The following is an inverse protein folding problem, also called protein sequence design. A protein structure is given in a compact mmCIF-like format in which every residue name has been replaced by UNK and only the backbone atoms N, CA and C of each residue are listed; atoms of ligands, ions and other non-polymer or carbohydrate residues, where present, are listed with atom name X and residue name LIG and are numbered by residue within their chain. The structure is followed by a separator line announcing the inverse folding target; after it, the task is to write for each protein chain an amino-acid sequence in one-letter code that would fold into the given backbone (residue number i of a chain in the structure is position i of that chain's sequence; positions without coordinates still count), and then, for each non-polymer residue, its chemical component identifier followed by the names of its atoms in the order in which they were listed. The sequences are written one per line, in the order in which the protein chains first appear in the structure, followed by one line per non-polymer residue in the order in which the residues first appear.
data_IF_838134318496
#
_entry.id   IF_838134318496
#
_cell.length_a   1.000
_cell.length_b   1.000
_cell.length_c   1.000
_cell.angle_alpha   90.00
_cell.angle_beta   90.00
_cell.angle_gamma   90.00
#
_symmetry.space_group_name_H-M   'P 1'
#
loop_
_entity.id
_entity.type
_entity.pdbx_description
1 polymer ?
#
# COMPACT_ATOMS: atom_id res chain seq x y z
N UNK A 1 -21.90 16.74 -19.85
CA UNK A 1 -22.20 17.08 -18.57
C UNK A 1 -21.39 17.82 -18.10
N UNK A 2 -21.56 18.93 -17.37
CA UNK A 2 -20.50 19.75 -16.53
C UNK A 2 -19.89 18.89 -15.48
N UNK A 3 -19.05 19.30 -15.43
CA UNK A 3 -18.57 19.15 -13.67
C UNK A 3 -18.46 19.52 -12.48
N UNK A 4 -18.96 20.40 -12.45
CA UNK A 4 -19.61 21.66 -11.20
C UNK A 4 -21.22 20.55 -10.92
N UNK A 5 -21.63 20.47 -12.03
CA UNK A 5 -23.69 19.66 -11.51
C UNK A 5 -23.00 18.42 -10.64
N UNK A 6 -22.02 17.70 -10.37
CA UNK A 6 -22.13 16.82 -9.57
C UNK A 6 -21.48 17.19 -7.99
N UNK A 7 -20.63 18.31 -7.97
CA UNK A 7 -20.71 19.37 -6.96
C UNK A 7 -21.68 20.18 -6.42
N UNK A 8 -22.60 20.25 -7.43
CA UNK A 8 -23.66 21.52 -7.20
C UNK A 8 -25.02 20.29 -6.41
N UNK A 9 -24.74 18.90 -6.58
CA UNK A 9 -25.95 18.16 -6.67
C UNK A 9 -25.51 17.55 -4.90
N UNK A 10 -24.01 17.31 -4.93
CA UNK A 10 -23.47 16.68 -3.92
C UNK A 10 -23.38 16.99 -2.55
N UNK A 11 -23.54 18.54 -2.65
CA UNK A 11 -23.48 19.18 -1.53
C UNK A 11 -24.91 20.02 -1.74
N UNK A 12 -26.13 19.99 -2.05
CA UNK A 12 -26.99 20.94 -2.56
C UNK A 12 -26.96 21.87 -2.50
N UNK A 13 -25.75 22.75 -3.23
CA UNK A 13 -25.95 23.92 -3.17
C UNK A 13 -26.69 25.16 -3.69
N UNK A 14 -27.75 24.27 -4.63
CA UNK A 14 -29.20 24.82 -5.74
C UNK A 14 -29.90 25.05 -4.55
N UNK A 15 -30.26 24.37 -3.18
CA UNK A 15 -31.37 24.55 -1.88
C UNK A 15 -30.34 25.38 -1.18
N UNK A 16 -29.17 25.54 -1.06
CA UNK A 16 -28.36 26.18 -0.35
C UNK A 16 -28.23 27.85 -0.46
N UNK A 17 -28.28 28.08 -1.98
CA UNK A 17 -28.36 29.35 -2.68
C UNK A 17 -28.92 30.47 -2.25
N UNK A 18 -29.88 29.98 -0.95
CA UNK A 18 -30.15 31.73 -0.33
C UNK A 18 -30.01 31.27 1.30
N UNK A 19 -29.72 30.46 1.21
CA UNK A 19 -29.09 30.02 3.55
C UNK A 19 -27.79 31.62 3.49
N UNK A 20 -27.54 31.87 2.78
CA UNK A 20 -26.88 33.43 3.28
C UNK A 20 -27.46 34.89 3.05
N UNK A 21 -28.60 34.75 3.06
CA UNK A 21 -29.51 35.64 3.04
C UNK A 21 -30.00 35.78 4.36
N UNK A 22 -30.11 34.40 5.00
CA UNK A 22 -30.56 33.63 6.35
C UNK A 22 -29.67 34.21 7.45
N UNK A 23 -28.50 33.98 6.91
CA UNK A 23 -27.77 34.02 7.58
C UNK A 23 -27.08 35.36 8.00
N UNK A 24 -27.20 36.58 7.30
CA UNK A 24 -27.19 38.05 7.38
C UNK A 24 -28.35 39.00 7.14
N UNK A 25 -29.27 39.00 8.35
CA UNK A 25 -30.22 39.85 7.59
C UNK A 25 -30.08 41.42 7.82
N UNK A 26 -29.19 41.81 8.14
CA UNK A 26 -28.97 43.11 8.40
C UNK A 26 -28.28 43.56 7.49
N UNK A 27 -27.77 42.71 6.02
CA UNK A 27 -26.80 43.16 4.75
C UNK A 27 -28.17 42.31 3.39
N UNK A 28 -28.49 43.36 3.21
CA UNK A 28 -29.56 42.82 1.76
C UNK A 28 -28.79 42.14 0.54
N UNK A 29 -27.29 41.63 0.70
CA UNK A 29 -26.43 41.35 -0.40
C UNK A 29 -26.72 39.26 1.16
N UNK A 30 -26.96 39.37 2.15
CA UNK A 30 -26.76 38.65 2.90
C UNK A 30 -24.98 38.75 3.34
N UNK A 31 -24.66 36.93 3.93
CA UNK A 31 -23.63 36.72 4.60
C UNK A 31 -22.46 36.52 3.09
N UNK A 32 -21.53 37.28 3.24
CA UNK A 32 -20.23 36.89 2.29
C UNK A 32 -19.24 35.84 2.07
N UNK A 33 -19.52 35.33 3.41
CA UNK A 33 -19.28 34.13 4.06
C UNK A 33 -19.82 32.44 3.37
N UNK A 34 -21.58 33.03 3.53
CA UNK A 34 -22.13 31.76 3.24
C UNK A 34 -23.09 31.62 2.13
N UNK A 35 -22.64 32.61 1.02
CA UNK A 35 -22.87 33.06 -0.52
C UNK A 35 -21.74 32.26 -1.07
N UNK A 36 -22.47 31.15 -1.98
CA UNK A 36 -21.95 30.21 -2.94
C UNK A 36 -21.40 31.00 -4.56
N UNK A 37 -20.33 31.30 -4.30
CA UNK A 37 -19.55 32.15 -4.80
C UNK A 37 -19.84 31.82 -6.46
N UNK A 38 -20.11 32.06 -7.73
CA UNK A 38 -19.99 31.58 -9.11
C UNK A 38 -18.55 31.81 -9.76
N UNK A 39 -18.10 30.80 -10.13
CA UNK A 39 -16.68 31.07 -10.60
C UNK A 39 -16.26 31.51 -11.84
N UNK A 40 -15.48 31.85 -12.31
CA UNK A 40 -15.35 32.79 -13.51
C UNK A 40 -15.21 31.96 -14.48
N UNK A 41 -14.22 30.56 -14.54
CA UNK A 41 -14.51 29.32 -15.60
C UNK A 41 -14.60 28.24 -15.17
N UNK A 42 -15.82 28.00 -15.89
CA UNK A 42 -16.90 26.17 -15.28
C UNK A 42 -15.85 25.20 -15.25
N UNK A 43 -15.32 24.45 -15.86
CA UNK A 43 -14.46 23.54 -15.68
C UNK A 43 -13.60 23.17 -17.44
N UNK A 44 -13.17 22.32 -17.44
CA UNK A 44 -12.21 21.83 -18.10
C UNK A 44 -13.44 21.68 -19.37
N UNK A 45 -14.24 20.74 -19.47
CA UNK A 45 -15.79 20.70 -20.08
C UNK A 45 -15.97 21.81 -20.80
N UNK A 46 -16.21 22.55 -20.43
CA UNK A 46 -16.90 24.02 -20.57
C UNK A 46 -15.92 25.06 -21.01
N UNK A 47 -14.42 25.24 -20.59
CA UNK A 47 -13.70 25.84 -21.01
C UNK A 47 -12.48 25.30 -21.35
N UNK A 48 -12.19 24.37 -22.42
CA UNK A 48 -10.85 23.66 -22.27
C UNK A 48 -9.49 24.37 -22.46
N UNK A 49 -9.67 25.59 -23.64
CA UNK A 49 -8.45 26.49 -23.58
C UNK A 49 -7.98 27.15 -21.98
N UNK A 50 -8.82 26.99 -21.14
CA UNK A 50 -8.09 27.85 -19.71
C UNK A 50 -7.50 26.09 -18.60
N UNK A 51 -7.71 25.35 -19.69
CA UNK A 51 -7.28 23.84 -19.16
C UNK A 51 -5.99 23.35 -19.35
N UNK A 52 -5.53 24.10 -21.08
CA UNK A 52 -4.59 23.42 -21.58
C UNK A 52 -2.98 23.43 -20.96
N UNK A 53 -2.91 24.32 -19.68
CA UNK A 53 -1.54 24.29 -19.11
C UNK A 53 -1.48 22.89 -18.17
N UNK A 54 -2.53 22.66 -18.15
CA UNK A 54 -2.91 21.72 -17.20
C UNK A 54 -3.02 19.71 -18.03
N UNK A 55 -3.31 20.03 -19.00
CA UNK A 55 -2.84 18.43 -19.89
C UNK A 55 -1.76 17.98 -20.17
N UNK A 56 -0.25 18.75 -18.92
CA UNK A 56 1.21 17.82 -19.49
C UNK A 56 0.72 16.22 -19.37
N UNK A 57 1.51 15.82 -20.01
CA UNK A 57 1.63 14.47 -19.80
C UNK A 57 2.76 14.12 -18.81
N UNK A 58 2.73 14.15 -17.57
CA UNK A 58 3.20 14.05 -16.60
C UNK A 58 3.65 12.80 -16.64
N UNK A 59 4.67 12.22 -16.30
CA UNK A 59 5.33 11.16 -16.98
C UNK A 59 5.33 10.42 -15.54
N UNK A 60 4.22 8.98 -15.19
CA UNK A 60 4.16 9.07 -14.31
C UNK A 60 5.37 8.38 -13.40
N UNK A 61 5.77 8.64 -12.05
CA UNK A 61 7.34 8.03 -12.06
C UNK A 61 7.46 6.34 -12.00
N UNK A 62 8.62 6.19 -12.27
CA UNK A 62 8.59 4.35 -12.23
C UNK A 62 8.37 3.97 -10.62
N UNK A 63 7.10 3.59 -10.31
CA UNK A 63 6.73 3.11 -9.20
C UNK A 63 7.29 1.68 -9.00
N UNK A 64 8.55 2.13 -8.21
CA UNK A 64 8.91 0.28 -7.87
C UNK A 64 8.15 -0.50 -7.36
N UNK A 65 7.99 -1.29 -7.64
CA UNK A 65 7.24 -2.88 -7.62
C UNK A 65 7.06 -3.00 -6.02
N UNK A 66 6.37 -2.90 -5.27
CA UNK A 66 6.32 -3.04 -3.72
C UNK A 66 6.06 -4.83 -3.89
N UNK A 67 6.75 -5.89 -2.99
CA UNK A 67 6.24 -7.16 -2.96
C UNK A 67 4.71 -6.88 -3.07
N UNK A 68 4.12 -8.44 -2.74
CA UNK A 68 3.01 -8.95 -2.70
C UNK A 68 2.86 -9.45 -0.88
N UNK A 69 2.28 -8.72 -0.28
CA UNK A 69 2.43 -9.87 1.09
C UNK A 69 0.88 -10.46 1.08
N UNK A 70 1.53 -12.02 1.74
CA UNK A 70 0.46 -12.70 2.18
C UNK A 70 -0.45 -12.23 3.09
N UNK A 71 -2.19 -12.03 2.71
CA UNK A 71 -2.62 -12.42 4.30
C UNK A 71 -2.67 -13.21 4.92
N UNK A 72 -2.35 -12.86 6.30
CA UNK A 72 -1.88 -13.73 7.50
C UNK A 72 -2.61 -12.77 8.69
N UNK A 73 -3.14 -13.95 10.09
CA UNK A 73 -3.29 -13.39 11.24
C UNK A 73 -2.13 -12.71 11.68
N UNK A 74 -2.03 -11.77 12.69
CA UNK A 74 -1.31 -10.99 13.17
C UNK A 74 -0.77 -12.17 14.92
N UNK A 75 0.02 -12.23 14.75
CA UNK A 75 1.02 -12.65 16.01
C UNK A 75 1.45 -11.63 17.28
N UNK A 76 1.96 -12.28 18.27
CA UNK A 76 2.38 -11.59 18.88
C UNK A 76 3.40 -10.80 18.49
N UNK A 77 4.47 -11.26 17.86
CA UNK A 77 5.33 -10.07 17.45
C UNK A 77 4.69 -9.19 16.76
N UNK A 78 3.86 -9.61 15.92
CA UNK A 78 3.12 -8.46 14.89
C UNK A 78 2.66 -7.37 16.44
N UNK A 79 1.85 -7.45 17.23
CA UNK A 79 1.36 -6.55 17.62
C UNK A 79 2.34 -6.00 18.81
N UNK A 80 3.56 -6.51 19.40
CA UNK A 80 4.72 -5.92 20.09
C UNK A 80 5.50 -5.28 19.07
N UNK A 81 5.54 -5.54 17.73
CA UNK A 81 6.08 -4.53 16.70
C UNK A 81 5.06 -3.09 16.57
N UNK A 82 3.82 -3.56 16.72
CA UNK A 82 3.19 -2.50 16.40
C UNK A 82 2.60 -1.49 17.54
N UNK A 83 3.25 -2.21 18.78
CA UNK A 83 2.80 -1.13 19.93
C UNK A 83 4.29 -0.30 20.15
N UNK A 84 5.40 -0.45 19.94
CA UNK A 84 6.64 -0.16 20.09
C UNK A 84 7.10 0.99 18.21
N UNK A 85 5.96 0.13 17.77
CA UNK A 85 6.38 1.88 16.43
C UNK A 85 5.01 2.76 16.83
N UNK A 86 4.09 2.70 17.50
CA UNK A 86 3.35 4.01 17.71
C UNK A 86 3.73 4.63 19.13
N UNK A 87 4.33 3.52 20.02
CA UNK A 87 5.06 4.56 21.23
C UNK A 87 6.48 5.48 20.51
N UNK A 88 7.25 5.00 19.52
CA UNK A 88 7.74 5.89 18.86
C UNK A 88 7.39 6.83 18.01
N UNK A 89 6.47 6.65 16.90
CA UNK A 89 5.97 7.77 16.31
C UNK A 89 5.33 8.88 16.94
N UNK A 90 4.77 8.91 18.35
CA UNK A 90 4.19 9.81 19.43
C UNK A 90 5.48 9.99 20.19
N UNK A 91 6.12 9.98 20.75
CA UNK A 91 7.59 10.35 20.97
C UNK A 91 8.37 11.40 20.17
N UNK A 92 8.27 10.58 18.65
CA UNK A 92 9.09 11.28 17.20
C UNK A 92 8.30 12.63 16.82
N UNK A 93 6.77 12.60 17.50
CA UNK A 93 5.93 13.53 16.91
C UNK A 93 6.46 15.02 18.43
N UNK A 94 6.38 14.15 19.39
CA UNK A 94 6.28 15.23 20.42
C UNK A 94 7.88 16.13 20.12
N UNK A 95 9.07 15.29 19.46
CA UNK A 95 10.53 15.90 19.28
C UNK A 95 10.69 16.68 18.25
N UNK A 96 9.84 16.85 16.97
CA UNK A 96 9.86 17.07 15.87
C UNK A 96 8.85 18.13 15.97
N UNK A 97 7.75 18.22 16.33
CA UNK A 97 6.46 19.17 16.13
C UNK A 97 6.26 19.77 17.39
N UNK A 98 6.53 18.88 18.48
CA UNK A 98 5.89 19.22 20.00
C UNK A 98 4.40 18.64 20.51
N UNK A 99 4.32 18.97 21.48
CA UNK A 99 3.04 18.09 22.57
C UNK A 99 2.16 18.35 22.06
N UNK A 100 1.98 19.84 21.51
CA UNK A 100 0.44 20.93 21.47
C UNK A 100 -0.03 19.63 19.59
N UNK A 101 0.71 19.80 18.98
CA UNK A 101 0.59 19.04 17.54
C UNK A 101 0.89 17.39 17.53
N UNK A 102 0.98 17.07 18.50
CA UNK A 102 0.38 15.45 18.72
C UNK A 102 -0.81 15.67 19.45
N UNK A 103 -1.24 16.38 19.87
CA UNK A 103 -2.70 15.94 20.71
C UNK A 103 -3.69 16.99 19.22
N UNK A 104 -3.33 17.56 18.96
CA UNK A 104 -4.67 18.02 17.19
C UNK A 104 -4.55 17.26 16.05
N UNK A 105 -3.47 16.85 15.84
CA UNK A 105 -3.37 16.18 14.65
C UNK A 105 -2.68 14.34 14.56
N UNK A 106 -2.66 14.03 16.22
CA UNK A 106 -1.86 13.24 16.01
C UNK A 106 -0.60 12.61 15.33
N UNK A 107 -0.44 11.16 16.23
CA UNK A 107 1.09 10.63 15.29
C UNK A 107 1.26 10.40 13.99
N UNK A 108 0.51 10.56 13.45
CA UNK A 108 0.38 10.45 11.74
C UNK A 108 0.91 11.41 10.94
N UNK A 109 1.66 12.46 11.93
CA UNK A 109 2.40 13.88 11.13
C UNK A 109 3.93 13.23 10.66
N UNK A 110 4.15 12.27 11.32
CA UNK A 110 5.61 11.46 11.32
C UNK A 110 5.51 10.15 10.11
N UNK A 111 4.45 9.22 10.48
CA UNK A 111 4.30 8.05 10.24
C UNK A 111 3.13 7.89 9.80
N UNK A 112 2.42 8.08 8.62
CA UNK A 112 0.63 7.23 8.45
C UNK A 112 0.41 6.20 8.96
N UNK A 113 -0.88 5.84 9.40
CA UNK A 113 -1.16 4.75 9.65
C UNK A 113 -0.91 3.29 7.96
N UNK A 114 -1.40 4.26 6.99
CA UNK A 114 -0.94 2.76 6.23
C UNK A 114 0.74 2.12 5.64
N UNK A 115 1.34 3.09 6.38
CA UNK A 115 2.52 3.13 5.91
C UNK A 115 3.42 2.14 7.47
N UNK A 116 2.50 2.31 8.85
CA UNK A 116 2.99 1.60 9.71
C UNK A 116 2.25 0.00 9.28
N UNK A 117 1.29 -0.22 9.12
CA UNK A 117 0.61 -1.32 8.97
C UNK A 117 1.40 -2.09 7.73
N UNK A 118 1.63 -1.41 6.79
CA UNK A 118 2.77 -2.23 5.53
C UNK A 118 3.98 -2.39 6.27
N UNK A 119 4.80 -1.81 6.93
CA UNK A 119 5.84 -1.85 7.98
C UNK A 119 5.80 -3.50 8.57
N UNK A 120 4.52 -3.51 9.54
CA UNK A 120 4.40 -4.62 10.07
C UNK A 120 4.10 -6.12 9.29
N UNK A 121 3.07 -5.61 8.17
CA UNK A 121 3.09 -6.76 7.05
C UNK A 121 4.43 -7.25 6.37
N UNK A 122 5.11 -6.79 5.85
CA UNK A 122 6.65 -6.69 5.50
C UNK A 122 7.64 -7.28 6.49
N UNK A 123 7.40 -6.64 7.71
CA UNK A 123 8.39 -7.24 8.85
C UNK A 123 7.76 -8.71 9.03
N UNK A 124 6.51 -9.32 9.32
CA UNK A 124 6.25 -10.31 9.39
C UNK A 124 7.15 -11.34 8.37
N UNK A 125 6.78 -11.04 7.36
CA UNK A 125 7.60 -11.50 6.25
C UNK A 125 9.15 -11.34 5.81
N UNK A 126 9.72 -11.10 6.89
CA UNK A 126 10.94 -10.25 6.85
C UNK A 126 11.88 -9.77 5.57
N UNK A 127 10.87 -8.51 4.86
CA UNK A 127 11.00 -8.02 3.81
C UNK A 127 11.85 -6.75 3.69
N UNK A 128 12.05 -6.38 5.14
CA UNK A 128 12.55 -5.53 5.51
C UNK A 128 13.60 -5.49 6.47
N UNK A 129 14.91 -5.63 5.69
CA UNK A 129 15.85 -5.39 6.81
C UNK A 129 16.92 -4.23 6.64
N UNK A 130 16.89 -3.54 5.64
CA UNK A 130 17.42 -2.37 5.44
C UNK A 130 16.84 -0.79 5.08
N UNK A 131 17.12 0.55 5.43
CA UNK A 131 16.86 1.42 4.61
C UNK A 131 15.80 1.37 3.28
N UNK A 132 16.79 0.49 2.31
CA UNK A 132 16.18 0.91 0.93
C UNK A 132 15.12 -0.17 0.73
N UNK A 133 14.86 -1.33 1.40
CA UNK A 133 13.52 -2.08 1.17
C UNK A 133 12.53 -1.36 2.17
N UNK A 134 13.05 -0.96 3.47
CA UNK A 134 11.69 0.54 4.07
C UNK A 134 11.18 0.96 2.96
N UNK A 135 11.84 1.69 2.06
CA UNK A 135 11.73 3.15 1.63
C UNK A 135 10.90 2.27 -0.24
N UNK A 136 11.49 1.02 -0.23
CA UNK A 136 10.93 0.43 -1.64
C UNK A 136 9.67 -0.39 -1.64
N UNK A 137 9.41 -0.51 -0.45
CA UNK A 137 7.84 -1.55 0.40
C UNK A 137 7.03 -0.35 1.17
N UNK A 138 6.98 0.45 1.54
CA UNK A 138 6.56 1.86 1.79
C UNK A 138 6.49 2.87 0.58
N UNK A 139 6.95 3.04 0.20
CA UNK A 139 7.38 5.17 -0.59
C UNK A 139 7.28 5.50 0.59
N UNK A 140 7.63 5.51 1.61
CA UNK A 140 7.56 6.61 2.38
C UNK A 140 8.37 7.19 2.87
N UNK A 141 8.37 8.51 2.57
CA UNK A 141 9.34 9.66 2.13
C UNK A 141 10.44 10.10 3.30
N UNK A 142 10.06 10.18 4.75
CA UNK A 142 11.33 10.04 5.62
C UNK A 142 11.90 9.10 6.03
N UNK A 143 11.47 7.72 4.88
CA UNK A 143 12.54 6.67 5.44
C UNK A 143 14.06 6.69 5.60
N UNK A 144 14.29 7.92 4.52
CA UNK A 144 16.04 8.59 5.04
C UNK A 144 16.15 8.91 6.21
N UNK A 145 15.39 9.73 6.85
CA UNK A 145 15.71 10.52 8.04
C UNK A 145 15.41 9.73 9.12
N UNK A 146 14.21 8.48 8.90
CA UNK A 146 13.83 8.02 10.20
C UNK A 146 13.97 6.88 9.60
N UNK A 147 14.61 5.89 9.08
CA UNK A 147 14.62 4.98 8.64
C UNK A 147 15.31 4.19 9.74
N UNK A 148 16.69 4.46 10.21
CA UNK A 148 17.43 3.53 10.90
C UNK A 148 16.96 3.13 12.50
N UNK A 149 16.09 4.38 13.07
CA UNK A 149 15.74 3.97 14.22
C UNK A 149 14.35 2.79 13.96
N UNK A 150 13.59 2.78 12.78
CA UNK A 150 12.63 1.94 12.35
C UNK A 150 12.79 0.97 12.34
N UNK A 151 13.96 0.58 11.78
CA UNK A 151 14.63 -0.55 11.37
C UNK A 151 15.23 -1.22 12.89
N UNK A 152 16.07 -0.45 13.85
CA UNK A 152 16.32 -0.66 14.84
C UNK A 152 15.17 -1.39 15.58
N UNK A 153 13.71 -0.60 15.66
CA UNK A 153 12.81 -1.20 16.53
C UNK A 153 12.16 -2.39 15.79
N UNK A 154 11.85 -3.08 14.36
CA UNK A 154 12.03 -4.21 13.92
C UNK A 154 12.96 -5.67 13.93
N UNK A 155 14.17 -4.75 14.18
CA UNK A 155 15.26 -5.87 14.56
C UNK A 155 15.06 -6.59 15.97
N UNK A 156 14.83 -5.46 16.92
CA UNK A 156 14.15 -5.70 18.10
C UNK A 156 13.31 -6.39 18.60
N UNK A 157 12.47 -6.34 17.99
CA UNK A 157 11.00 -7.11 17.90
C UNK A 157 11.07 -8.28 17.19
N UNK A 158 11.61 -8.48 16.06
CA UNK A 158 11.86 -9.74 15.24
C UNK A 158 13.03 -10.65 15.62
N UNK A 159 13.85 -10.32 16.60
CA UNK A 159 15.23 -11.22 16.81
C UNK A 159 14.76 -12.61 17.46
N UNK A 160 15.52 -13.55 16.81
CA UNK A 160 15.25 -14.91 18.06
C UNK A 160 15.97 -14.89 19.04
N UNK A 161 15.11 -15.18 19.90
CA UNK A 161 15.26 -15.07 21.30
C UNK A 161 16.75 -16.06 21.82
N UNK A 162 17.85 -15.42 21.92
CA UNK A 162 18.47 -16.40 22.24
C UNK A 162 18.13 -17.39 23.26
N UNK A 163 17.93 -18.96 22.58
CA UNK A 163 17.90 -20.02 23.27
C UNK A 163 18.89 -19.93 24.38
N UNK A 164 18.62 -19.95 25.53
CA UNK A 164 19.42 -20.22 26.54
C UNK A 164 20.41 -21.74 26.23
N UNK A 165 21.51 -21.63 26.00
CA UNK A 165 22.55 -22.47 25.69
C UNK A 165 21.73 -23.49 26.76
N UNK A 166 21.41 -24.56 26.43
CA UNK A 166 21.64 -25.57 27.53
C UNK A 166 22.21 -26.46 27.29
N UNK A 167 23.95 -26.22 27.66
CA UNK A 167 24.99 -26.64 28.58
C UNK A 167 24.47 -28.26 28.63
N UNK A 168 24.56 -29.51 27.53
CA UNK A 168 25.28 -30.75 28.22
C UNK A 168 26.00 -30.99 28.70
N UNK A 169 26.25 -31.44 29.62
CA UNK A 169 27.35 -31.72 29.35
C UNK A 169 28.34 -32.71 29.23
N UNK A 170 29.05 -32.92 28.78
CA UNK A 170 29.54 -34.11 27.79
C UNK A 170 30.82 -34.66 29.03
N UNK A 171 29.80 -35.91 29.09
CA UNK A 171 30.81 -36.86 29.90
C UNK A 171 32.42 -36.63 28.98
N UNK A 172 33.57 -36.99 29.64
CA UNK A 172 34.85 -37.36 29.28
C UNK A 172 34.75 -38.77 29.14
N UNK A 173 35.17 -39.50 27.96
CA UNK A 173 35.34 -40.27 27.47
C UNK A 173 36.76 -40.70 27.86
N UNK A 174 37.77 -41.67 28.70
CA UNK A 174 39.45 -41.27 28.78
C UNK A 174 39.46 -42.44 27.12
N UNK A 175 40.49 -42.10 26.57
CA UNK A 175 41.85 -43.07 26.36
C UNK A 175 42.20 -42.76 24.89
N UNK A 176 43.60 -41.58 25.33
CA UNK A 176 45.18 -42.46 24.80
C UNK A 176 45.03 -42.61 22.82
N UNK A 177 45.96 -41.52 22.62
CA UNK A 177 47.41 -41.87 22.46
C UNK A 177 47.53 -42.36 20.45
N UNK A 178 48.29 -41.38 19.82
CA UNK A 178 49.68 -41.76 19.21
C UNK A 178 50.18 -41.61 17.56
N UNK A 179 50.48 -40.96 16.76
CA UNK A 179 51.62 -40.72 16.03
C UNK A 179 51.22 -40.09 14.57
N UNK A 180 51.36 -39.01 14.56
CA UNK A 180 52.27 -37.79 13.17
C UNK A 180 52.65 -38.75 12.13
N UNK A 181 52.39 -38.44 10.92
CA UNK A 181 53.05 -38.15 9.96
C UNK A 181 52.98 -37.02 9.15
N UNK A 182 53.82 -36.01 8.82
CA UNK A 182 53.34 -34.94 7.82
C UNK A 182 53.71 -35.90 6.18
N UNK A 183 53.31 -35.55 5.49
CA UNK A 183 53.43 -35.05 3.79
C UNK A 183 53.21 -34.67 2.98
N UNK A 184 53.51 -33.47 2.70
CA UNK A 184 53.26 -32.55 1.02
C UNK A 184 53.26 -33.52 -0.26
N UNK A 185 52.50 -33.02 -0.85
CA UNK A 185 53.00 -32.79 -2.63
C UNK A 185 51.87 -31.73 -3.00
N UNK A 186 52.30 -30.98 -3.98
CA UNK A 186 51.65 -30.10 -4.66
C UNK A 186 51.05 -30.26 -6.07
N UNK A 187 50.26 -29.02 -6.80
CA UNK A 187 50.02 -29.27 -7.74
C UNK A 187 47.94 -29.51 -8.29
N UNK A 188 47.35 -28.31 -9.01
CA UNK A 188 47.88 -27.42 -10.04
C UNK A 188 46.77 -27.23 -10.75
N UNK A 189 46.31 -25.99 -11.35
CA UNK A 189 45.47 -25.56 -12.16
C UNK A 189 44.37 -26.52 -12.19
N UNK A 190 42.59 -25.49 -12.42
CA UNK A 190 41.97 -24.92 -13.28
C UNK A 190 41.35 -23.78 -13.54
N UNK A 191 41.72 -22.69 -14.13
CA UNK A 191 40.37 -21.70 -14.69
C UNK A 191 39.39 -22.35 -15.51
N UNK A 192 38.32 -22.15 -15.50
CA UNK A 192 37.58 -21.18 -16.79
C UNK A 192 36.33 -21.86 -16.14
N UNK A 193 35.43 -21.40 -16.44
CA UNK A 193 34.71 -20.02 -17.66
C UNK A 193 33.56 -19.35 -17.09
N UNK A 194 33.55 -18.16 -17.52
CA UNK A 194 32.39 -17.35 -17.35
C UNK A 194 31.61 -17.69 -19.06
N UNK A 195 29.87 -17.65 -18.60
CA UNK A 195 29.09 -17.68 -19.71
C UNK A 195 27.86 -17.23 -19.29
N UNK A 196 28.11 -15.70 -19.73
CA UNK A 196 27.22 -14.76 -19.67
C UNK A 196 25.73 -15.45 -20.85
N UNK A 197 24.34 -15.52 -20.56
CA UNK A 197 23.46 -15.02 -21.30
C UNK A 197 22.70 -14.03 -21.66
N UNK A 198 22.87 -13.63 -22.93
CA UNK A 198 22.44 -12.69 -23.69
C UNK A 198 20.76 -12.51 -23.11
N UNK A 199 20.80 -10.91 -23.93
CA UNK A 199 19.13 -10.64 -23.50
C UNK A 199 18.82 -10.98 -25.19
N UNK A 200 17.95 -11.95 -24.35
CA UNK A 200 16.28 -11.87 -25.39
C UNK A 200 15.27 -11.41 -24.44
N UNK A 201 15.06 -10.22 -25.50
CA UNK A 201 13.82 -9.16 -24.85
C UNK A 201 12.47 -10.55 -24.96
N UNK A 202 12.04 -10.10 -23.31
CA UNK A 202 10.94 -11.47 -22.74
C UNK A 202 9.65 -10.90 -23.49
N UNK A 203 9.44 -12.08 -24.42
CA UNK A 203 8.10 -12.64 -25.27
C UNK A 203 6.36 -11.94 -24.20
N UNK A 204 5.64 -10.99 -24.54
CA UNK A 204 4.79 -10.76 -23.84
C UNK A 204 3.68 -11.86 -23.87
N UNK A 205 3.89 -12.47 -22.93
CA UNK A 205 2.29 -13.62 -22.57
C UNK A 205 1.26 -13.04 -23.20
N UNK A 206 1.08 -13.88 -23.96
CA UNK A 206 -0.44 -13.80 -24.61
C UNK A 206 -1.28 -14.60 -23.41
N UNK A 207 -2.28 -12.77 -23.02
CA UNK A 207 -3.64 -13.53 -22.46
C UNK A 207 -4.33 -13.99 -22.42
N UNK A 208 -4.96 -15.74 -22.16
CA UNK A 208 -6.17 -16.41 -22.17
C UNK A 208 -7.14 -16.42 -21.25
N UNK A 209 -8.42 -16.11 -21.82
CA UNK A 209 -9.15 -15.89 -21.01
C UNK A 209 -9.41 -17.26 -19.79
N UNK A 210 -9.84 -17.24 -18.83
CA UNK A 210 -9.68 -18.33 -18.10
C UNK A 210 -11.52 -18.64 -17.99
N UNK A 211 -12.51 -17.81 -18.66
CA UNK A 211 -13.43 -18.01 -19.16
C UNK A 211 -13.80 -19.21 -19.48
N UNK A 212 -13.53 -18.51 -20.88
CA UNK A 212 -13.65 -18.99 -22.61
C UNK A 212 -12.41 -19.68 -23.24
N UNK A 213 -11.04 -19.82 -22.81
CA UNK A 213 -9.76 -20.42 -23.02
C UNK A 213 -9.23 -19.16 -24.43
N UNK A 214 -9.99 -18.53 -24.67
CA UNK A 214 -9.47 -17.91 -26.27
C UNK A 214 -8.62 -16.94 -25.64
N UNK A 215 -7.58 -16.40 -26.54
CA UNK A 215 -6.39 -15.56 -26.58
C UNK A 215 -7.00 -14.08 -26.64
N UNK A 216 -6.14 -12.89 -26.32
CA UNK A 216 -7.02 -11.70 -26.41
C UNK A 216 -7.61 -10.53 -25.71
N UNK A 217 -8.03 -11.52 -24.81
CA UNK A 217 -9.11 -10.74 -23.71
C UNK A 217 -8.91 -12.04 -21.91
N UNK A 218 -9.11 -11.17 -20.90
CA UNK A 218 -9.11 -12.18 -19.69
C UNK A 218 -10.88 -12.44 -19.47
N UNK A 219 -11.00 -13.03 -18.04
CA UNK A 219 -12.22 -13.37 -17.95
C UNK A 219 -13.19 -12.57 -17.49
N UNK A 220 -12.74 -11.07 -17.14
CA UNK A 220 -13.58 -9.70 -16.53
C UNK A 220 -13.80 -8.85 -17.82
N UNK A 221 -13.33 -9.10 -19.22
CA UNK A 221 -13.83 -8.35 -20.44
C UNK A 221 -14.56 -8.69 -20.86
N UNK A 222 -15.50 -7.57 -21.20
CA UNK A 222 -17.00 -7.36 -21.47
C UNK A 222 -16.96 -8.38 -23.38
N UNK A 223 -15.73 -8.26 -23.22
CA UNK A 223 -16.15 -8.56 -24.62
C UNK A 223 -16.16 -10.42 -24.70
N UNK A 224 -15.71 -11.28 -23.57
CA UNK A 224 -15.85 -12.69 -22.87
C UNK A 224 -17.10 -12.86 -23.48
N UNK A 225 -17.70 -13.63 -24.51
CA UNK A 225 -18.57 -14.19 -24.75
C UNK A 225 -19.77 -15.01 -23.11
N UNK A 226 -18.45 -15.68 -22.10
CA UNK A 226 -19.27 -16.11 -20.92
C UNK A 226 -18.50 -15.27 -19.92
N UNK A 227 -18.64 -14.34 -19.99
CA UNK A 227 -18.94 -12.57 -19.18
C UNK A 227 -20.47 -13.19 -17.87
N UNK A 228 -20.22 -12.72 -17.38
CA UNK A 228 -20.87 -12.61 -15.43
C UNK A 228 -22.29 -12.12 -16.28
N UNK A 229 -22.30 -10.69 -16.61
CA UNK A 229 -23.37 -9.76 -17.28
C UNK A 229 -23.89 -9.86 -18.31
N UNK A 230 -23.71 -11.42 -18.92
CA UNK A 230 -24.42 -12.06 -20.25
C UNK A 230 -25.17 -13.21 -19.98
N UNK A 231 -24.87 -14.17 -19.15
CA UNK A 231 -25.52 -15.24 -18.23
C UNK A 231 -26.50 -14.73 -16.97
N UNK A 232 -27.02 -14.14 -17.01
CA UNK A 232 -28.15 -14.01 -16.09
C UNK A 232 -29.53 -13.73 -16.61
N UNK A 233 -29.85 -14.13 -17.48
CA UNK A 233 -31.60 -14.36 -18.18
C UNK A 233 -31.69 -15.55 -18.94
N UNK A 234 -32.21 -16.25 -17.63
CA UNK A 234 -32.81 -17.46 -17.50
C UNK A 234 -33.75 -17.24 -16.47
N UNK A 235 -35.28 -17.25 -16.87
CA UNK A 235 -36.19 -17.54 -16.34
C UNK A 235 -36.76 -17.65 -14.31
N UNK A 236 -36.90 -16.76 -14.23
CA UNK A 236 -38.29 -16.99 -13.13
C UNK A 236 -39.15 -16.47 -13.55
N UNK A 237 -40.10 -17.51 -13.93
CA UNK A 237 -41.37 -17.36 -14.51
C UNK A 237 -42.52 -17.16 -12.55
N UNK A 238 -42.95 -16.35 -12.41
CA UNK A 238 -43.98 -16.97 -11.55
C UNK A 238 -45.50 -16.23 -11.66
N UNK A 239 -46.08 -17.43 -11.74
CA UNK A 239 -47.04 -17.36 -11.72
C UNK A 239 -48.37 -17.04 -10.32
N UNK A 240 -49.17 -16.30 -10.56
CA UNK A 240 -50.62 -15.65 -9.70
C UNK A 240 -50.88 -16.56 -8.62
N UNK A 241 -51.46 -16.41 -7.53
CA UNK A 241 -52.64 -16.56 -6.99
C UNK A 241 -53.05 -15.12 -6.04
N UNK A 242 -54.08 -14.42 -6.43
CA UNK A 242 -55.14 -14.14 -6.03
C UNK A 242 -55.66 -14.52 -4.80
N UNK A 243 -56.38 -13.78 -3.89
CA UNK A 243 -57.43 -14.17 -2.55
C UNK A 243 -57.13 -13.11 -1.76
N UNK A 244 -58.30 -12.22 -2.56
CA UNK A 244 -59.05 -10.98 -1.26
C UNK A 244 -59.97 -11.86 0.29
N UNK A 245 -60.16 -11.03 0.90
CA UNK A 245 -61.49 -11.48 1.49
C UNK A 245 -62.07 -9.94 2.03
N UNK A 246 -63.03 -9.89 1.57
CA UNK A 246 -64.67 -9.31 2.39
C UNK A 246 -64.07 -8.74 3.50
#
# INVERSE_FOLDING_TARGET
MCRRKVFDVCFNNVAADTDYLECDTTNSQGCARCRVTQPLICCDIHHPSEFSAYDSNIQKPLTLSRSRTQKYTKGKHDFMLQDALDDWRDAKTITVYGWARLNDLGPALIMPNSILDRIIDCAHHHKINTIQDLRKETGWTDAELFGEEVIGIIQRCTAPLPLPLISTPLRPSTSSAINTSALSVSNTSSLDSISSPSSVAPKRRTIKCGACGKEGHNSRNRICLKHPSRNGGSEKENEDRISLPT
#
